data_IF_597463474360
#
_entry.id   IF_597463474360
#
_cell.length_a   1.000
_cell.length_b   1.000
_cell.length_c   1.000
_cell.angle_alpha   90.00
_cell.angle_beta   90.00
_cell.angle_gamma   90.00
#
_symmetry.space_group_name_H-M   'P 1'
#
loop_
_entity.id
_entity.type
_entity.pdbx_description
1 polymer ?
#
# COMPACT_ATOMS: atom_id res chain seq x y z
N UNK A 1 -4.92 -14.65 7.11
CA UNK A 1 -3.53 -13.74 8.27
C UNK A 1 -2.11 -15.33 8.18
N UNK A 2 -2.31 -16.07 9.04
CA UNK A 2 -1.51 -16.82 9.49
C UNK A 2 -0.61 -17.78 8.00
N UNK A 3 -0.81 -17.54 7.00
CA UNK A 3 0.38 -18.17 5.82
C UNK A 3 0.98 -17.11 5.59
N UNK A 4 0.55 -15.83 6.07
CA UNK A 4 1.11 -14.43 5.68
C UNK A 4 2.18 -14.41 6.61
N UNK A 5 1.98 -14.65 7.94
CA UNK A 5 2.51 -14.68 9.12
C UNK A 5 3.86 -15.63 8.72
N UNK A 6 3.29 -16.74 8.45
CA UNK A 6 4.40 -17.47 8.17
C UNK A 6 5.06 -17.90 7.01
N UNK A 7 4.59 -17.14 6.17
CA UNK A 7 5.69 -16.83 4.85
C UNK A 7 6.98 -15.87 5.43
N UNK A 8 6.18 -14.82 5.72
CA UNK A 8 7.61 -13.47 6.13
C UNK A 8 8.67 -13.96 7.37
N UNK A 9 8.10 -15.24 8.17
CA UNK A 9 8.86 -16.07 9.47
C UNK A 9 9.49 -16.30 8.85
N UNK A 10 9.19 -17.48 8.02
CA UNK A 10 9.93 -18.58 7.32
C UNK A 10 10.96 -17.80 6.39
N UNK A 11 10.65 -16.50 5.54
CA UNK A 11 12.02 -16.01 4.62
C UNK A 11 12.77 -15.18 5.80
N UNK A 12 12.33 -15.03 6.66
CA UNK A 12 13.20 -13.77 7.70
C UNK A 12 14.13 -14.68 8.35
N UNK A 13 13.69 -15.84 8.74
CA UNK A 13 14.51 -17.17 9.26
C UNK A 13 15.39 -17.92 7.77
N UNK A 14 15.15 -18.37 6.86
CA UNK A 14 15.88 -18.55 6.01
C UNK A 14 16.04 -18.81 4.76
N UNK A 15 15.50 -17.71 4.34
CA UNK A 15 15.71 -16.99 3.40
C UNK A 15 15.21 -17.69 2.37
N UNK A 16 13.62 -18.24 2.69
CA UNK A 16 12.92 -19.00 1.24
C UNK A 16 11.58 -19.19 2.08
N UNK A 17 10.38 -18.57 1.50
CA UNK A 17 9.47 -19.39 1.57
C UNK A 17 8.37 -19.63 0.58
N UNK A 18 6.97 -20.09 0.98
CA UNK A 18 5.69 -19.95 0.12
C UNK A 18 5.17 -19.09 -0.91
N UNK A 19 5.06 -18.91 -2.26
CA UNK A 19 4.61 -17.82 -2.79
C UNK A 19 3.02 -18.63 -3.53
N UNK A 20 2.15 -18.09 -3.67
CA UNK A 20 1.05 -18.38 -5.10
C UNK A 20 0.67 -17.15 -5.81
N UNK A 21 -0.11 -17.32 -6.84
CA UNK A 21 -0.88 -16.34 -7.06
C UNK A 21 -2.33 -16.29 -7.83
N UNK A 22 -3.04 -15.49 -7.10
CA UNK A 22 -4.33 -14.87 -7.31
C UNK A 22 -4.89 -14.57 -8.75
N UNK A 23 -5.53 -15.69 -9.50
CA UNK A 23 -5.68 -15.35 -10.93
C UNK A 23 -7.03 -14.78 -11.65
N UNK A 24 -6.55 -13.40 -12.02
CA UNK A 24 -7.47 -11.74 -12.15
C UNK A 24 -8.40 -12.30 -13.47
N UNK A 25 -7.63 -12.74 -14.59
CA UNK A 25 -8.44 -13.06 -15.70
C UNK A 25 -7.80 -13.97 -16.22
N UNK A 26 -8.95 -15.07 -17.02
CA UNK A 26 -8.93 -15.86 -17.41
C UNK A 26 -7.45 -16.59 -18.59
N UNK A 27 -6.67 -15.62 -19.30
CA UNK A 27 -5.86 -15.86 -19.76
C UNK A 27 -4.31 -16.12 -18.84
N UNK A 28 -4.40 -15.41 -17.50
CA UNK A 28 -3.39 -15.67 -16.81
C UNK A 28 -3.65 -16.97 -16.04
N UNK A 29 -4.86 -18.04 -16.21
CA UNK A 29 -4.92 -19.16 -16.00
C UNK A 29 -4.64 -20.09 -16.73
N UNK A 30 -4.68 -20.04 -17.90
CA UNK A 30 -4.20 -21.11 -19.16
C UNK A 30 -3.09 -22.09 -18.69
N UNK A 31 -2.55 -21.38 -18.46
CA UNK A 31 -0.52 -22.19 -17.76
C UNK A 31 -0.92 -22.99 -16.87
N UNK A 32 -2.12 -22.95 -15.99
CA UNK A 32 -2.29 -23.66 -14.84
C UNK A 32 -3.60 -24.55 -14.88
N UNK A 33 -4.23 -24.94 -16.08
CA UNK A 33 -5.72 -25.08 -16.17
C UNK A 33 -6.08 -24.47 -14.89
N UNK A 34 -6.29 -23.67 -14.53
CA UNK A 34 -7.27 -22.97 -13.76
C UNK A 34 -7.96 -21.19 -14.11
N UNK A 35 -8.77 -21.24 -13.93
CA UNK A 35 -10.10 -20.32 -13.98
C UNK A 35 -10.03 -18.78 -12.85
N UNK A 36 -10.53 -17.62 -13.55
CA UNK A 36 -10.13 -16.44 -13.11
C UNK A 36 -10.92 -16.34 -11.77
N UNK A 37 -10.45 -15.87 -10.63
CA UNK A 37 -11.29 -16.05 -9.29
C UNK A 37 -10.39 -17.43 -8.46
N UNK A 38 -9.06 -18.43 -9.02
CA UNK A 38 -8.69 -18.83 -8.44
C UNK A 38 -7.19 -18.85 -7.95
N UNK A 39 -7.01 -19.78 -6.86
CA UNK A 39 -5.27 -19.70 -7.09
C UNK A 39 -4.55 -21.02 -7.51
N UNK A 40 -3.17 -20.46 -7.84
CA UNK A 40 -2.12 -21.52 -8.42
C UNK A 40 -2.01 -22.21 -7.06
N UNK A 41 -1.20 -23.42 -7.14
CA UNK A 41 -0.66 -24.10 -6.31
C UNK A 41 0.42 -22.97 -5.90
N UNK A 42 1.11 -23.37 -4.26
CA UNK A 42 1.85 -22.92 -3.97
C UNK A 42 3.81 -23.53 -4.75
N UNK A 43 4.61 -22.42 -4.56
CA UNK A 43 5.72 -22.77 -5.54
C UNK A 43 6.88 -22.09 -4.19
N UNK A 44 7.77 -22.93 -3.27
CA UNK A 44 8.59 -22.31 -2.80
C UNK A 44 9.62 -21.41 -4.01
N UNK A 45 9.99 -20.17 -3.14
CA UNK A 45 10.39 -18.79 -3.56
C UNK A 45 11.74 -18.79 -2.94
N UNK A 46 12.54 -17.75 -2.96
CA UNK A 46 13.48 -16.33 -2.35
C UNK A 46 15.07 -17.26 -2.33
N UNK A 47 15.16 -18.53 -2.84
CA UNK A 47 16.70 -18.63 -3.17
C UNK A 47 17.39 -17.80 -3.60
N UNK A 48 18.57 -17.23 -3.11
CA UNK A 48 19.43 -16.31 -3.15
C UNK A 48 19.11 -15.15 -3.76
N UNK A 49 17.92 -14.79 -2.76
CA UNK A 49 17.09 -13.21 -2.54
C UNK A 49 18.29 -12.75 -1.45
N UNK A 50 18.03 -11.23 -1.87
CA UNK A 50 18.87 -10.57 -0.69
C UNK A 50 17.42 -10.17 0.33
N UNK A 51 15.92 -9.64 -0.34
CA UNK A 51 15.23 -9.40 0.37
C UNK A 51 13.83 -9.93 -0.37
N UNK A 52 12.70 -9.82 0.90
CA UNK A 52 11.18 -9.81 0.53
C UNK A 52 10.51 -9.39 0.24
N UNK A 53 10.17 -8.76 -1.24
CA UNK A 53 9.42 -7.41 -1.13
C UNK A 53 8.15 -7.97 -0.94
N UNK A 54 6.82 -7.35 -0.16
CA UNK A 54 5.82 -7.68 -0.41
C UNK A 54 4.77 -6.20 -0.38
N UNK A 55 4.39 -6.44 -1.69
CA UNK A 55 3.15 -5.21 -1.77
C UNK A 55 1.43 -5.52 -1.68
N UNK A 56 0.64 -5.13 -0.76
CA UNK A 56 -0.96 -5.71 -0.86
C UNK A 56 -1.43 -4.49 0.43
N UNK A 57 -2.49 -5.48 0.74
CA UNK A 57 -3.56 -5.16 1.76
C UNK A 57 -3.41 -5.07 3.22
N UNK A 58 -1.99 -5.82 3.70
CA UNK A 58 -1.98 -6.60 4.98
C UNK A 58 -0.57 -6.98 4.79
N UNK A 59 0.29 -6.18 4.50
CA UNK A 59 1.93 -6.44 5.43
C UNK A 59 1.65 -5.91 6.48
N UNK A 60 1.06 -5.10 7.82
CA UNK A 60 1.35 -4.71 9.08
C UNK A 60 0.33 -5.43 9.09
N UNK A 61 -0.67 -6.39 9.24
CA UNK A 61 -1.76 -6.78 10.04
C UNK A 61 -1.35 -7.24 10.89
N UNK A 62 -2.29 -7.60 12.20
CA UNK A 62 -2.22 -7.89 13.54
C UNK A 62 -3.53 -8.37 14.51
N UNK A 63 -3.84 -9.64 14.22
CA UNK A 63 -5.02 -9.81 14.84
C UNK A 63 -5.18 -11.34 15.10
N UNK A 64 -5.99 -11.03 16.62
CA UNK A 64 -5.49 -12.05 17.46
C UNK A 64 -3.97 -12.59 17.77
N UNK A 65 -3.52 -13.74 17.88
CA UNK A 65 -1.99 -14.19 18.19
C UNK A 65 -1.31 -14.33 16.66
N UNK A 66 -2.37 -13.20 15.49
CA UNK A 66 -0.84 -13.43 14.50
C UNK A 66 -0.90 -12.06 14.65
N UNK A 67 0.98 -11.87 14.17
CA UNK A 67 1.17 -11.06 13.77
C UNK A 67 2.28 -10.68 13.16
N UNK A 68 1.83 -10.15 11.51
CA UNK A 68 2.81 -9.85 10.66
C UNK A 68 4.01 -8.83 10.57
N UNK A 69 3.90 -7.79 11.10
CA UNK A 69 4.37 -6.95 11.27
C UNK A 69 5.25 -6.62 12.01
N UNK A 70 5.67 -7.54 13.38
CA UNK A 70 6.84 -7.98 13.90
C UNK A 70 7.88 -8.27 12.86
N UNK A 71 7.77 -9.29 11.63
CA UNK A 71 8.63 -9.87 10.83
C UNK A 71 9.27 -9.37 9.82
N UNK A 72 8.76 -7.93 9.94
CA UNK A 72 9.02 -6.60 8.94
C UNK A 72 10.51 -5.31 9.12
N UNK A 73 11.30 -5.61 8.71
CA UNK A 73 11.83 -4.86 8.86
C UNK A 73 11.89 -2.97 8.66
N UNK A 74 10.87 -3.17 7.30
CA UNK A 74 10.68 -2.00 6.60
C UNK A 74 9.04 -1.56 6.19
N UNK A 75 8.18 -1.32 6.66
CA UNK A 75 6.76 -1.37 6.75
C UNK A 75 6.57 0.12 5.91
N UNK A 76 6.14 0.09 5.05
CA UNK A 76 5.48 1.40 4.05
C UNK A 76 3.98 1.10 4.04
N UNK A 77 3.26 2.57 4.51
CA UNK A 77 2.08 2.50 4.07
C UNK A 77 1.96 3.25 2.95
N UNK A 78 1.36 3.28 1.74
CA UNK A 78 0.77 3.59 0.78
C UNK A 78 -0.53 3.74 0.99
N UNK A 79 -1.13 5.12 1.05
CA UNK A 79 -2.81 5.26 0.86
C UNK A 79 -3.50 6.72 0.85
N UNK A 80 -4.37 6.44 -0.09
CA UNK A 80 -5.24 7.51 -0.30
C UNK A 80 -6.07 8.25 0.53
N UNK A 81 -6.19 8.85 0.54
CA UNK A 81 -7.61 9.37 2.02
C UNK A 81 -8.91 8.89 1.24
N UNK A 82 -9.58 8.35 2.45
CA UNK A 82 -10.96 7.81 2.36
C UNK A 82 -11.84 8.08 1.11
N UNK A 83 -12.00 9.35 1.06
CA UNK A 83 -13.06 9.68 -0.09
C UNK A 83 -12.53 9.54 -1.49
N UNK A 84 -10.88 9.43 -1.65
CA UNK A 84 -10.47 9.16 -2.84
C UNK A 84 -10.27 7.71 -3.35
N UNK A 85 -10.37 6.87 -2.33
CA UNK A 85 -10.38 5.64 -2.28
C UNK A 85 -11.61 5.05 -3.04
N UNK A 86 -12.52 5.98 -2.07
CA UNK A 86 -14.31 5.36 -2.90
C UNK A 86 -14.05 5.81 -4.27
N UNK A 87 -13.54 7.18 -4.31
CA UNK A 87 -13.67 7.64 -5.98
C UNK A 87 -12.89 6.64 -6.76
N UNK A 88 -11.86 6.05 -6.57
CA UNK A 88 -11.00 5.23 -7.22
C UNK A 88 -11.54 3.39 -7.52
N UNK A 89 -12.68 3.13 -6.17
CA UNK A 89 -13.35 2.71 -6.16
C UNK A 89 -14.41 1.87 -6.97
N UNK A 90 -15.33 3.49 -7.00
CA UNK A 90 -16.71 3.91 -7.84
C UNK A 90 -16.06 3.77 -9.18
N UNK A 91 -14.99 4.08 -9.69
CA UNK A 91 -14.79 4.11 -10.94
C UNK A 91 -14.25 3.06 -11.80
N UNK A 92 -13.42 2.51 -11.13
CA UNK A 92 -12.51 0.65 -10.92
C UNK A 92 -14.40 0.01 -11.42
N UNK A 93 -15.27 -0.24 -10.38
CA UNK A 93 -16.72 -0.64 -10.18
C UNK A 93 -17.45 -0.59 -11.74
N UNK A 94 -17.31 0.77 -12.13
CA UNK A 94 -18.21 1.09 -13.29
C UNK A 94 -17.31 0.59 -14.73
N UNK A 95 -16.24 0.53 -14.54
CA UNK A 95 -15.60 0.27 -16.10
C UNK A 95 -15.87 -1.16 -16.15
N UNK A 96 -15.44 -1.83 -14.81
CA UNK A 96 -15.42 -3.39 -15.28
C UNK A 96 -16.65 -3.69 -15.54
N UNK A 97 -17.75 -3.27 -14.59
CA UNK A 97 -18.98 -4.24 -14.13
C UNK A 97 -19.93 -3.74 -14.24
N UNK A 98 -20.16 -2.38 -14.95
CA UNK A 98 -21.38 -1.42 -15.23
C UNK A 98 -22.12 -1.48 -14.14
N UNK A 99 -21.80 -1.75 -13.04
CA UNK A 99 -22.77 -1.21 -11.73
C UNK A 99 -23.79 -0.15 -11.93
N UNK A 100 -24.37 -0.30 -10.79
CA UNK A 100 -25.61 1.27 -10.34
C UNK A 100 -24.87 1.65 -9.46
N UNK A 101 -25.29 2.92 -9.39
CA UNK A 101 -24.64 3.58 -8.10
C UNK A 101 -24.96 3.29 -6.69
N UNK A 102 -26.22 2.37 -6.65
CA UNK A 102 -26.56 1.65 -5.59
C UNK A 102 -25.59 0.67 -5.36
N UNK A 103 -26.02 -0.78 -5.86
CA UNK A 103 -25.02 -1.11 -5.81
C UNK A 103 -23.28 -1.26 -5.14
N UNK A 104 -22.77 0.00 -5.83
CA UNK A 104 -21.21 0.63 -5.48
C UNK A 104 -21.40 1.14 -3.68
N UNK A 105 -22.72 1.11 -3.30
CA UNK A 105 -22.95 1.87 -1.86
C UNK A 105 -22.70 1.10 -1.24
N UNK A 106 -23.57 -0.40 -1.51
CA UNK A 106 -24.06 -1.16 -0.42
C UNK A 106 -22.27 -2.15 -0.35
N UNK A 107 -21.70 -2.09 -1.13
CA UNK A 107 -20.66 -2.66 -1.76
C UNK A 107 -19.34 -1.99 -0.53
N UNK A 108 -19.22 -0.19 -0.53
CA UNK A 108 -18.32 0.22 0.19
C UNK A 108 -19.00 0.03 1.99
N UNK A 109 -20.30 -0.21 2.08
CA UNK A 109 -21.07 -0.32 3.39
C UNK A 109 -20.16 -1.66 4.11
N UNK A 110 -20.15 -2.77 3.03
CA UNK A 110 -19.64 -4.11 3.43
C UNK A 110 -18.09 -4.11 3.56
N UNK A 111 -17.59 -3.53 2.95
CA UNK A 111 -15.58 -3.21 3.44
C UNK A 111 -15.49 -2.23 4.24
N UNK A 112 -16.03 -1.24 4.80
CA UNK A 112 -16.42 -0.36 5.74
C UNK A 112 -16.00 -1.34 7.17
N UNK A 113 -16.37 -2.07 7.51
CA UNK A 113 -16.15 -3.09 9.05
C UNK A 113 -14.36 -3.42 8.75
N UNK A 114 -14.30 -4.34 7.52
CA UNK A 114 -13.02 -4.43 7.52
C UNK A 114 -11.80 -3.52 7.38
N UNK A 115 -12.34 -2.09 6.50
CA UNK A 115 -11.02 -1.04 6.73
C UNK A 115 -10.90 -0.68 8.13
N UNK A 116 -11.90 -0.89 9.00
CA UNK A 116 -11.68 -0.03 10.27
C UNK A 116 -10.79 -0.71 10.97
N UNK A 117 -11.35 -2.46 10.96
CA UNK A 117 -10.93 -3.23 12.03
C UNK A 117 -9.44 -4.12 11.46
N UNK A 118 -8.77 -3.93 10.24
CA UNK A 118 -7.77 -4.48 9.49
C UNK A 118 -7.11 -3.85 8.93
N UNK A 119 -7.34 -2.60 8.22
CA UNK A 119 -6.70 -1.74 7.29
C UNK A 119 -5.89 -0.45 8.15
N UNK A 120 -7.00 0.39 8.49
CA UNK A 120 -6.31 1.59 9.48
C UNK A 120 -5.36 1.46 9.86
N UNK A 121 -5.55 0.18 11.20
CA UNK A 121 -5.14 -0.14 12.36
C UNK A 121 -3.27 0.01 11.51
N UNK A 122 -3.34 -0.77 10.64
CA UNK A 122 -1.86 -1.20 10.20
C UNK A 122 -1.25 0.63 10.10
N UNK A 123 -1.76 1.63 9.75
CA UNK A 123 -1.13 2.93 9.07
C UNK A 123 -0.28 3.35 10.50
N UNK A 124 -1.00 2.77 12.32
CA UNK A 124 -0.36 3.36 13.00
C UNK A 124 1.27 2.13 13.44
N UNK A 125 1.34 1.69 12.48
CA UNK A 125 2.35 0.77 13.08
C UNK A 125 3.69 0.68 11.58
N UNK A 126 3.04 1.34 10.76
CA UNK A 126 4.21 1.35 9.39
C UNK A 126 5.53 2.59 10.02
N UNK A 127 6.19 2.75 9.58
CA UNK A 127 7.46 3.14 9.25
C UNK A 127 7.76 4.66 9.30
N UNK A 128 6.80 4.72 7.79
CA UNK A 128 6.55 5.67 6.68
C UNK A 128 5.32 5.52 5.99
N UNK A 129 4.71 6.34 6.11
CA UNK A 129 3.24 7.02 5.39
C UNK A 129 2.96 7.72 4.51
N UNK A 130 2.52 7.08 3.11
CA UNK A 130 2.61 8.09 2.52
C UNK A 130 1.01 8.04 1.85
N UNK A 131 0.26 9.14 2.53
CA UNK A 131 -0.59 9.60 2.51
C UNK A 131 -0.91 10.78 1.24
N UNK A 132 -2.13 9.98 0.10
CA UNK A 132 -2.63 11.00 -1.28
C UNK A 132 -3.45 11.95 -0.45
N UNK A 133 -3.45 13.20 -0.42
CA UNK A 133 -4.77 14.15 -0.54
C UNK A 133 -5.15 14.79 -1.65
N UNK A 134 -6.03 14.89 -1.98
CA UNK A 134 -6.74 15.98 -3.26
C UNK A 134 -6.44 16.92 -2.57
N UNK A 135 -6.52 18.22 -3.37
CA UNK A 135 -7.04 19.69 -3.32
C UNK A 135 -8.04 20.07 -4.57
N UNK A 136 -8.90 19.26 -4.54
CA UNK A 136 -10.27 19.86 -5.25
C UNK A 136 -11.28 18.91 -4.66
N UNK A 137 -12.32 18.87 -4.82
CA UNK A 137 -13.67 19.34 -4.09
C UNK A 137 -14.00 17.51 -4.16
N UNK A 138 -14.00 16.63 -3.22
CA UNK A 138 -14.09 15.15 -3.12
C UNK A 138 -15.02 15.00 -1.81
N UNK A 139 -15.95 16.22 -1.29
CA UNK A 139 -16.22 16.14 -0.52
C UNK A 139 -17.76 14.93 -0.68
N UNK A 140 -18.42 14.46 -2.24
CA UNK A 140 -19.36 13.53 -2.21
C UNK A 140 -18.34 12.65 -3.25
N UNK A 141 -18.20 11.62 -2.78
CA UNK A 141 -17.35 10.73 -3.98
C UNK A 141 -18.33 9.92 -4.56
N UNK A 142 -19.55 9.66 -4.64
CA UNK A 142 -20.27 9.21 -5.15
C UNK A 142 -20.64 9.43 -6.27
N UNK A 143 -20.88 11.05 -6.65
CA UNK A 143 -20.91 11.73 -8.08
C UNK A 143 -19.44 12.61 -8.72
N UNK A 144 -18.30 11.71 -8.26
CA UNK A 144 -17.04 12.64 -8.90
C UNK A 144 -16.85 12.14 -10.05
N UNK A 145 -16.88 12.78 -11.25
CA UNK A 145 -16.81 12.61 -12.60
C UNK A 145 -15.49 11.97 -12.86
N UNK A 146 -14.52 12.18 -12.17
CA UNK A 146 -12.97 11.86 -12.62
C UNK A 146 -12.25 11.65 -11.34
N UNK A 147 -11.28 10.96 -11.35
CA UNK A 147 -10.20 10.46 -9.99
C UNK A 147 -10.00 11.52 -10.14
N UNK A 148 -9.56 12.37 -9.23
CA UNK A 148 -7.97 13.48 -8.98
C UNK A 148 -6.82 12.68 -9.64
N UNK A 149 -5.92 13.52 -10.44
CA UNK A 149 -4.77 13.71 -10.98
C UNK A 149 -3.53 13.60 -9.99
N UNK A 150 -2.13 13.52 -9.98
CA UNK A 150 -1.26 13.48 -9.23
C UNK A 150 -0.98 15.40 -9.11
N UNK A 151 -1.42 16.17 -10.25
CA UNK A 151 -1.07 17.39 -10.17
C UNK A 151 -2.20 17.96 -9.22
N UNK A 152 -3.27 17.57 -8.70
CA UNK A 152 -4.37 17.59 -7.92
C UNK A 152 -4.38 17.81 -6.98
N UNK A 153 -2.95 16.87 -6.41
CA UNK A 153 -3.24 16.32 -5.03
C UNK A 153 -2.15 16.51 -4.47
N UNK A 154 -1.55 16.29 -2.89
CA UNK A 154 -0.09 16.47 -2.39
C UNK A 154 -0.01 14.95 -1.97
N UNK A 155 0.95 14.73 -1.20
CA UNK A 155 1.15 13.56 -0.34
C UNK A 155 2.05 13.85 0.67
N UNK A 156 1.31 13.78 1.71
CA UNK A 156 1.82 13.86 3.14
C UNK A 156 2.61 12.59 3.27
N UNK A 157 3.79 12.85 3.48
CA UNK A 157 4.88 11.90 4.34
C UNK A 157 5.36 11.75 5.46
N UNK A 158 4.78 11.20 6.63
CA UNK A 158 4.90 11.47 7.79
C UNK A 158 5.79 9.70 8.10
N UNK A 159 6.61 10.34 9.21
CA UNK A 159 7.59 9.20 9.67
C UNK A 159 7.61 9.17 10.76
N UNK A 160 7.41 7.78 11.27
CA UNK A 160 7.59 7.29 13.02
C UNK A 160 8.63 7.67 13.52
N UNK A 161 9.62 7.78 12.66
CA UNK A 161 11.12 7.73 13.73
C UNK A 161 11.63 9.02 13.01
N UNK A 162 12.88 10.38 13.44
CA UNK A 162 13.21 11.26 12.66
C UNK A 162 14.93 10.56 11.90
N UNK A 163 14.84 9.65 12.42
CA UNK A 163 16.29 8.67 11.43
C UNK A 163 16.02 7.90 10.16
N UNK A 164 14.73 8.10 9.78
CA UNK A 164 14.44 7.90 8.50
C UNK A 164 14.84 8.40 7.09
N UNK A 165 14.80 9.87 7.36
CA UNK A 165 15.54 10.84 6.82
C UNK A 165 16.07 12.17 7.04
N UNK A 166 16.66 12.72 6.35
CA UNK A 166 17.51 14.21 6.33
C UNK A 166 16.39 15.12 5.63
N UNK A 167 15.37 16.09 6.47
CA UNK A 167 14.20 17.07 6.38
C UNK A 167 14.70 17.75 5.19
N UNK A 168 16.07 18.42 5.14
CA UNK A 168 16.40 19.69 4.82
C UNK A 168 17.12 19.17 3.92
N UNK A 169 17.88 18.48 3.72
CA UNK A 169 17.96 17.46 2.35
C UNK A 169 16.90 17.16 1.31
N UNK A 170 15.77 16.68 1.92
CA UNK A 170 14.61 16.29 1.37
C UNK A 170 13.91 17.38 1.01
N UNK A 171 13.86 18.84 1.56
CA UNK A 171 13.14 19.82 1.23
C UNK A 171 13.36 20.77 0.05
N UNK A 172 15.20 20.82 0.35
CA UNK A 172 15.83 21.27 -1.11
C UNK A 172 15.87 20.82 -2.35
N UNK A 173 15.89 19.34 -2.24
CA UNK A 173 15.53 18.26 -3.59
C UNK A 173 14.62 18.30 -4.13
N UNK A 174 12.96 18.85 -2.95
CA UNK A 174 11.73 18.65 -3.55
C UNK A 174 11.01 19.58 -3.70
N UNK A 175 11.40 20.91 -4.54
CA UNK A 175 10.82 22.00 -4.86
C UNK A 175 8.83 22.07 -4.71
N UNK A 176 8.75 22.80 -3.57
CA UNK A 176 7.45 23.19 -3.71
C UNK A 176 7.01 22.21 -2.49
N UNK A 177 8.01 21.42 -1.70
CA UNK A 177 7.74 20.36 -0.12
C UNK A 177 7.45 21.50 0.88
N UNK A 178 7.29 21.58 1.91
CA UNK A 178 7.08 21.92 3.43
C UNK A 178 6.55 21.08 4.59
N UNK A 179 6.96 21.54 5.33
CA UNK A 179 6.61 20.94 6.95
C UNK A 179 5.51 21.18 7.11
N UNK A 180 4.60 20.07 7.37
CA UNK A 180 3.38 20.10 8.50
C UNK A 180 3.36 20.38 9.68
N UNK A 181 4.36 19.29 10.04
CA UNK A 181 4.53 18.88 11.34
C UNK A 181 5.97 18.58 11.63
N UNK A 182 6.56 18.36 12.79
CA UNK A 182 7.90 18.26 13.30
C UNK A 182 8.81 16.86 12.47
N UNK A 183 7.26 15.77 12.22
CA UNK A 183 8.09 14.16 11.38
C UNK A 183 7.28 14.11 10.17
N UNK A 184 6.82 15.40 9.43
CA UNK A 184 5.79 15.02 8.44
C UNK A 184 5.84 15.97 7.47
N UNK A 185 6.46 15.38 6.04
CA UNK A 185 6.67 16.15 5.00
C UNK A 185 5.26 16.87 4.23
N UNK A 186 5.11 17.16 3.57
CA UNK A 186 4.10 17.43 2.58
C UNK A 186 5.09 17.67 0.84
N UNK A 187 4.57 17.07 0.13
CA UNK A 187 5.21 17.12 -0.62
C UNK A 187 4.10 17.01 -2.32
N UNK A 188 4.47 17.84 -3.36
CA UNK A 188 3.32 17.80 -4.89
C UNK A 188 3.34 15.99 -5.34
N UNK A 189 2.12 16.17 -5.16
CA UNK A 189 2.11 14.62 -5.84
C UNK A 189 2.40 14.00 -7.32
N UNK A 190 2.71 14.83 -7.85
CA UNK A 190 3.73 14.26 -9.00
C UNK A 190 4.68 13.86 -8.88
N UNK A 191 5.31 14.20 -7.38
CA UNK A 191 6.77 14.12 -7.45
C UNK A 191 6.64 12.92 -6.03
N UNK A 192 5.69 12.08 -5.67
CA UNK A 192 5.77 11.13 -5.03
C UNK A 192 6.65 10.08 -5.40
N UNK A 193 7.01 9.73 -6.79
CA UNK A 193 7.64 8.57 -7.45
C UNK A 193 9.37 9.23 -6.67
N UNK A 194 9.30 10.16 -7.18
CA UNK A 194 10.50 10.79 -6.82
C UNK A 194 11.25 10.91 -5.58
N UNK A 195 10.45 11.12 -4.48
CA UNK A 195 10.33 11.20 -3.00
C UNK A 195 10.57 9.92 -2.35
N UNK A 196 9.52 8.73 -3.20
CA UNK A 196 10.11 7.75 -2.40
C UNK A 196 11.51 7.15 -2.28
N UNK A 197 11.67 7.33 -3.88
CA UNK A 197 13.08 6.88 -4.25
C UNK A 197 14.41 7.44 -2.92
N UNK A 198 14.28 8.89 -2.88
CA UNK A 198 14.90 9.18 -2.18
C UNK A 198 15.47 8.71 -0.88
N UNK A 199 14.10 8.21 -0.22
CA UNK A 199 14.12 8.24 0.97
C UNK A 199 14.54 6.61 1.21
N UNK A 200 13.38 5.60 0.09
CA UNK A 200 13.52 4.21 0.21
C UNK A 200 15.01 3.56 -0.18
N UNK A 201 15.70 4.53 -1.12
CA UNK A 201 17.34 4.07 -1.46
C UNK A 201 17.82 3.76 -0.09
N UNK A 202 17.71 4.69 0.53
CA UNK A 202 19.36 4.92 1.65
C UNK A 202 18.51 3.63 2.41
N UNK A 203 17.30 3.57 3.04
CA UNK A 203 16.70 2.36 3.58
C UNK A 203 17.21 0.77 3.00
N UNK A 204 16.52 0.88 1.97
CA UNK A 204 17.07 -0.68 1.24
C UNK A 204 18.46 -0.82 1.02
N UNK A 205 19.62 -0.05 1.05
CA UNK A 205 20.70 -0.07 1.01
C UNK A 205 21.12 -0.46 2.78
N UNK A 206 20.85 0.00 3.32
CA UNK A 206 20.90 -0.12 5.11
C UNK A 206 20.66 -1.26 5.40
N UNK A 207 19.68 -2.35 4.60
CA UNK A 207 18.99 -3.63 4.39
C UNK A 207 19.85 -4.53 4.23
N UNK A 208 20.12 -4.06 2.78
CA UNK A 208 21.17 -5.09 2.17
C UNK A 208 22.68 -5.38 2.38
N UNK A 209 23.07 -4.21 3.32
CA UNK A 209 24.29 -4.19 4.05
C UNK A 209 24.57 -4.60 5.12
N UNK A 210 23.57 -4.99 6.42
CA UNK A 210 23.30 -5.49 7.18
C UNK A 210 24.40 -6.81 7.50
#
# INVERSE_FOLDING_TARGET
FGELEKTFKEYGEKGRCKRRYYIHIDEEGDPFGKKAGEFTPWEDVGRNSDLLFYEGLHGGVKDGSIDVAKYVDLLIGVVPVVNLEWIQKIHRDKEQRGYSAEATVDTIHRRMWDYINYLTPQFSRTHINFQRVPTVDTSNPFIARDIPTQDESFVVVRFQDHKYCDFVYLQDMVAGSFMSRPNTLVVPGGKMGFVMELILREQIEKMLNK
#
